data_IF_353413920777
#
_entry.id   IF_353413920777
#
_cell.length_a   1.000
_cell.length_b   1.000
_cell.length_c   1.000
_cell.angle_alpha   90.00
_cell.angle_beta   90.00
_cell.angle_gamma   90.00
#
_symmetry.space_group_name_H-M   'P 1'
#
loop_
_entity.id
_entity.type
_entity.pdbx_description
1 polymer ?
#
# COMPACT_ATOMS: atom_id res chain seq x y z
N UNK A 1 -0.10 7.60 19.70
CA UNK A 1 -1.08 8.33 19.66
C UNK A 1 -1.36 8.79 18.45
N UNK A 2 -2.98 9.06 18.59
CA UNK A 2 -3.58 9.06 17.05
C UNK A 2 -3.45 10.73 16.96
N UNK A 3 -3.31 10.87 15.82
CA UNK A 3 -3.01 12.28 14.94
C UNK A 3 -4.50 12.78 14.95
N UNK A 4 -4.92 13.80 15.94
CA UNK A 4 -5.47 14.98 15.24
C UNK A 4 -7.21 15.14 14.84
N UNK A 5 -7.56 14.34 14.43
CA UNK A 5 -8.82 14.01 13.79
C UNK A 5 -9.74 12.82 13.97
N UNK A 6 -9.20 12.41 14.81
CA UNK A 6 -10.32 10.74 15.15
C UNK A 6 -10.47 9.67 14.29
N UNK A 7 -10.44 10.24 12.79
CA UNK A 7 -10.71 9.06 12.45
C UNK A 7 -9.44 8.54 11.89
N UNK A 8 -9.48 6.83 11.61
CA UNK A 8 -8.30 6.36 11.08
C UNK A 8 -8.78 6.02 10.22
N UNK A 9 -7.51 5.84 9.15
CA UNK A 9 -7.42 5.94 7.58
C UNK A 9 -7.67 4.89 7.07
N UNK A 10 -8.65 4.17 6.23
CA UNK A 10 -9.42 2.90 5.70
C UNK A 10 -8.11 2.15 5.48
N UNK A 11 -6.56 2.76 4.65
CA UNK A 11 -5.61 2.28 4.37
C UNK A 11 -4.19 2.94 4.70
N UNK A 12 -3.01 2.20 5.39
CA UNK A 12 -1.97 2.72 5.48
C UNK A 12 -1.31 2.42 4.55
N UNK A 13 -0.25 2.72 3.66
CA UNK A 13 0.65 2.55 2.68
C UNK A 13 2.09 2.79 3.00
N UNK A 14 2.84 1.91 3.79
CA UNK A 14 4.52 2.06 4.18
C UNK A 14 5.70 1.47 3.26
N UNK A 15 6.37 2.46 2.75
CA UNK A 15 7.59 2.16 1.88
C UNK A 15 8.90 2.07 2.38
N UNK A 16 8.91 2.24 3.57
CA UNK A 16 9.87 3.10 4.32
C UNK A 16 10.27 4.08 4.27
N UNK A 17 9.78 5.02 4.00
CA UNK A 17 9.81 6.47 3.15
C UNK A 17 10.86 6.45 1.72
N UNK A 18 10.17 5.56 1.58
CA UNK A 18 11.02 5.37 -0.12
C UNK A 18 12.42 4.34 -0.34
N UNK A 19 12.78 3.73 0.94
CA UNK A 19 14.00 2.89 1.03
C UNK A 19 13.52 1.36 0.48
N UNK A 20 12.33 1.00 0.64
CA UNK A 20 11.99 -0.26 0.23
C UNK A 20 11.24 -0.83 -0.83
N UNK A 21 10.24 0.22 -1.55
CA UNK A 21 10.16 0.23 -3.15
C UNK A 21 9.97 1.59 -4.23
N UNK A 22 10.09 1.37 -5.22
CA UNK A 22 10.41 2.66 -6.33
C UNK A 22 9.17 3.91 -5.95
N UNK A 23 8.87 5.11 -6.29
CA UNK A 23 8.05 5.93 -5.78
C UNK A 23 6.64 5.52 -6.40
N UNK A 24 7.25 4.93 -8.09
CA UNK A 24 5.85 5.08 -9.17
C UNK A 24 5.25 3.69 -8.13
N UNK A 25 5.41 2.28 -7.71
CA UNK A 25 4.54 1.50 -7.17
C UNK A 25 4.18 1.80 -6.29
N UNK A 26 4.71 2.92 -5.18
CA UNK A 26 3.63 3.56 -4.02
C UNK A 26 2.64 4.34 -4.55
N UNK A 27 2.91 5.56 -5.66
CA UNK A 27 1.85 6.26 -5.66
C UNK A 27 0.75 5.22 -6.44
N UNK A 28 1.00 4.22 -7.29
CA UNK A 28 -0.07 3.76 -7.74
C UNK A 28 -1.10 3.20 -7.16
N UNK A 29 -0.43 2.65 -6.13
CA UNK A 29 -1.22 2.21 -4.95
C UNK A 29 -1.74 3.17 -4.01
N UNK A 30 -1.53 3.81 -3.52
CA UNK A 30 -2.33 5.16 -3.40
C UNK A 30 -3.42 5.94 -4.33
N UNK A 31 -3.28 5.83 -5.28
CA UNK A 31 -3.99 6.37 -6.72
C UNK A 31 -4.85 5.02 -6.46
N UNK A 32 -4.57 3.77 -6.80
CA UNK A 32 -5.56 3.13 -7.08
C UNK A 32 -7.11 2.71 -6.13
N UNK A 33 -6.45 2.66 -4.54
CA UNK A 33 -7.22 3.02 -3.12
C UNK A 33 -7.93 4.66 -3.15
N UNK A 34 -7.44 5.25 -3.36
CA UNK A 34 -7.69 6.67 -3.34
C UNK A 34 -9.05 6.91 -4.25
N UNK A 35 -8.81 6.28 -5.79
CA UNK A 35 -9.58 6.58 -6.82
C UNK A 35 -10.55 5.01 -6.64
N UNK A 36 -10.86 4.00 -5.77
CA UNK A 36 -11.85 3.50 -5.65
C UNK A 36 -12.65 3.78 -4.17
N UNK A 37 -12.08 5.13 -3.44
CA UNK A 37 -13.43 6.22 -2.37
C UNK A 37 -12.75 5.67 -0.98
N UNK A 38 -11.35 5.23 -0.73
CA UNK A 38 -10.41 5.06 0.42
C UNK A 38 -10.03 6.37 0.71
N UNK A 39 -9.73 6.29 2.19
CA UNK A 39 -9.03 7.41 2.87
C UNK A 39 -7.49 6.43 3.27
N UNK A 40 -6.32 7.27 2.60
CA UNK A 40 -5.30 6.61 2.41
C UNK A 40 -3.90 7.30 3.29
N UNK A 41 -3.44 7.05 4.12
CA UNK A 41 -2.48 7.84 4.83
C UNK A 41 -1.41 6.96 4.31
N UNK A 42 0.37 7.85 4.06
CA UNK A 42 1.49 7.42 3.91
C UNK A 42 2.31 7.56 4.83
N UNK A 43 2.78 5.65 5.61
CA UNK A 43 4.07 5.45 5.91
C UNK A 43 3.61 6.00 7.72
N UNK A 44 2.61 6.90 8.01
CA UNK A 44 2.38 7.33 8.96
C UNK A 44 0.69 6.15 9.57
N UNK A 45 0.30 5.74 11.27
CA UNK A 45 1.86 5.50 11.83
C UNK A 45 2.80 4.78 11.60
N UNK A 46 2.63 3.53 10.54
CA UNK A 46 3.50 2.46 10.02
C UNK A 46 3.79 3.09 8.83
N UNK A 47 4.98 3.43 8.45
CA UNK A 47 6.23 2.89 7.46
C UNK A 47 6.78 1.74 6.81
N UNK A 48 6.29 0.80 7.39
CA UNK A 48 6.65 -0.55 7.05
C UNK A 48 7.55 -1.26 8.07
N UNK A 49 7.89 -2.86 8.39
CA UNK A 49 8.45 -3.07 9.57
C UNK A 49 9.49 -3.78 8.95
N UNK A 50 9.90 -5.05 9.09
CA UNK A 50 10.90 -5.85 9.39
C UNK A 50 10.43 -6.57 7.61
N UNK A 51 10.00 -6.60 6.98
CA UNK A 51 9.68 -7.50 5.62
C UNK A 51 10.29 -6.64 4.79
N UNK A 52 9.57 -4.81 5.22
CA UNK A 52 10.01 -3.79 3.84
C UNK A 52 11.13 -3.41 3.52
N UNK A 53 11.96 -3.62 5.32
CA UNK A 53 13.14 -3.49 5.74
C UNK A 53 14.28 -4.25 5.18
N UNK A 54 14.25 -5.77 5.27
CA UNK A 54 14.86 -6.10 4.95
C UNK A 54 15.16 -6.80 3.69
N UNK A 55 13.76 -6.73 3.09
CA UNK A 55 13.58 -7.60 1.59
C UNK A 55 13.56 -6.55 0.36
N UNK A 56 12.99 -5.16 0.87
CA UNK A 56 13.26 -4.26 -0.17
C UNK A 56 14.52 -3.35 -0.45
N UNK A 57 14.87 -4.29 -1.67
CA UNK A 57 16.20 -3.63 -2.29
C UNK A 57 16.00 -3.11 -3.80
N UNK A 58 15.44 -1.74 -3.89
CA UNK A 58 14.73 -1.28 -5.12
C UNK A 58 16.12 -1.38 -5.99
N UNK A 59 16.91 -1.17 -5.85
CA UNK A 59 18.11 -0.93 -6.41
C UNK A 59 18.82 -2.23 -7.41
N UNK A 60 18.12 -3.52 -6.46
CA UNK A 60 18.79 -4.86 -7.39
C UNK A 60 17.27 -5.37 -8.13
N UNK A 61 15.94 -4.39 -7.96
CA UNK A 61 14.48 -4.88 -8.47
C UNK A 61 13.98 -5.76 -7.83
N UNK A 62 13.99 -5.43 -6.69
CA UNK A 62 13.43 -5.94 -5.43
C UNK A 62 12.22 -4.85 -4.39
N UNK A 63 11.54 -4.72 -4.79
CA UNK A 63 10.83 -3.73 -4.09
C UNK A 63 9.16 -4.34 -3.16
N UNK A 64 9.19 -3.83 -1.94
CA UNK A 64 8.32 -4.45 -0.54
C UNK A 64 7.35 -2.85 -0.63
N UNK A 65 5.97 -3.02 -0.40
CA UNK A 65 5.15 -2.24 0.25
C UNK A 65 4.30 -2.98 0.97
N UNK A 66 4.04 -2.27 2.35
CA UNK A 66 3.61 -2.77 3.43
C UNK A 66 1.80 -1.94 3.14
N UNK A 67 0.79 -2.74 3.15
CA UNK A 67 -0.40 -2.28 2.99
C UNK A 67 -1.16 -2.40 4.29
N UNK A 68 -1.51 -1.89 5.23
CA UNK A 68 -2.48 -1.72 6.26
C UNK A 68 -3.74 -1.38 6.24
N UNK A 69 -4.94 -2.39 5.97
CA UNK A 69 -5.99 -2.22 6.40
C UNK A 69 -6.84 -2.14 7.87
N UNK A 70 -7.78 -1.03 7.69
CA UNK A 70 -7.98 -0.95 8.93
C UNK A 70 -9.52 -1.88 9.30
N UNK A 71 -9.29 -2.74 10.25
CA UNK A 71 -10.20 -3.67 10.88
C UNK A 71 -11.84 -3.46 10.56
N UNK A 72 -11.97 -2.06 11.09
CA UNK A 72 -13.73 -1.68 10.71
C UNK A 72 -13.96 -2.15 9.17
N UNK A 73 -13.34 -2.02 8.38
CA UNK A 73 -14.06 -2.16 6.76
C UNK A 73 -14.63 -3.53 6.61
N UNK A 74 -14.08 -4.67 7.64
CA UNK A 74 -14.20 -5.92 7.08
C UNK A 74 -14.72 -6.66 8.23
N UNK A 75 -14.35 -6.59 9.50
CA UNK A 75 -14.80 -7.18 10.49
C UNK A 75 -15.21 -6.10 11.93
N UNK A 76 -15.92 -6.77 12.88
CA UNK A 76 -16.31 -6.18 13.91
C UNK A 76 -14.78 -7.29 15.06
N UNK A 77 -14.28 -5.59 15.27
CA UNK A 77 -12.91 -6.16 16.48
C UNK A 77 -13.09 -6.73 17.46
N UNK A 78 -14.46 -6.92 18.16
CA UNK A 78 -14.94 -7.52 19.52
C UNK A 78 -15.06 -9.06 19.20
N UNK A 79 -16.13 -9.23 18.21
CA UNK A 79 -16.34 -10.90 17.98
C UNK A 79 -15.21 -11.37 17.20
N UNK A 80 -14.49 -10.68 16.08
CA UNK A 80 -13.64 -11.20 14.72
C UNK A 80 -14.54 -11.31 13.85
N UNK A 81 -15.73 -11.31 13.82
CA UNK A 81 -17.12 -11.70 12.58
C UNK A 81 -17.01 -10.72 11.72
N UNK A 82 -17.04 -11.78 10.62
CA UNK A 82 -17.15 -10.65 9.23
C UNK A 82 -18.37 -9.42 9.35
N UNK A 83 -18.03 -8.39 8.88
CA UNK A 83 -19.09 -7.19 8.98
C UNK A 83 -19.60 -7.41 7.55
N UNK A 84 -20.62 -6.93 7.11
CA UNK A 84 -21.39 -6.73 5.53
C UNK A 84 -20.18 -6.42 4.60
N UNK A 85 -19.42 -5.41 5.17
CA UNK A 85 -18.27 -4.59 3.93
C UNK A 85 -16.99 -5.73 3.54
N UNK A 86 -16.99 -7.21 4.35
CA UNK A 86 -16.42 -8.25 3.93
C UNK A 86 -15.74 -8.76 2.65
N UNK A 87 -17.16 -8.95 1.74
CA UNK A 87 -17.14 -9.58 0.91
C UNK A 87 -16.61 -8.67 -0.24
N UNK A 88 -17.30 -6.97 -0.29
CA UNK A 88 -17.26 -5.85 -1.22
C UNK A 88 -15.82 -5.74 -0.59
N UNK A 89 -15.29 -4.99 0.22
CA UNK A 89 -13.96 -5.16 0.61
C UNK A 89 -12.28 -6.46 -0.28
N UNK A 90 -13.10 -7.48 -0.17
CA UNK A 90 -12.01 -8.53 -0.92
C UNK A 90 -12.54 -8.37 -2.16
N UNK A 91 -13.12 -7.65 -2.76
CA UNK A 91 -13.64 -7.70 -4.26
C UNK A 91 -12.91 -6.27 -5.04
N UNK A 92 -12.80 -5.47 -3.89
CA UNK A 92 -12.26 -4.39 -4.26
C UNK A 92 -10.59 -4.78 -4.03
N UNK A 93 -10.10 -5.40 -3.47
CA UNK A 93 -8.73 -5.61 -3.51
C UNK A 93 -8.11 -6.93 -4.16
N UNK A 94 -8.91 -7.41 -4.61
CA UNK A 94 -8.80 -8.40 -5.80
C UNK A 94 -8.81 -7.57 -7.14
N UNK A 95 -9.57 -6.60 -7.21
CA UNK A 95 -9.31 -4.91 -8.34
C UNK A 95 -8.02 -4.24 -8.27
N UNK A 96 -7.69 -4.59 -7.04
CA UNK A 96 -6.60 -3.35 -6.27
C UNK A 96 -5.34 -4.25 -6.78
N UNK A 97 -5.14 -5.45 -6.80
CA UNK A 97 -4.13 -6.54 -7.10
C UNK A 97 -3.63 -6.60 -8.49
N UNK A 98 -4.98 -6.89 -9.24
CA UNK A 98 -4.84 -6.91 -10.53
C UNK A 98 -4.33 -5.51 -11.44
N UNK A 99 -4.95 -4.43 -10.78
CA UNK A 99 -4.37 -2.92 -11.81
C UNK A 99 -3.19 -2.86 -10.89
N UNK A 100 -2.92 -2.91 -9.74
CA UNK A 100 -1.27 -3.27 -9.40
C UNK A 100 -0.48 -3.96 -10.24
N UNK A 101 -0.50 -4.85 -10.16
CA UNK A 101 -0.03 -5.63 -11.18
C UNK A 101 -0.02 -5.75 -12.75
N UNK A 102 -0.47 -4.33 -13.49
CA UNK A 102 -0.71 -4.70 -14.83
C UNK A 102 0.23 -2.97 -14.63
N UNK A 103 0.78 -2.64 -14.21
CA UNK A 103 1.32 -1.70 -14.05
C UNK A 103 3.17 -1.59 -14.93
N UNK A 104 3.49 -1.08 -15.86
CA UNK A 104 3.83 -0.98 -16.89
C UNK A 104 5.83 -1.16 -16.32
N UNK A 105 6.17 -2.26 -16.78
CA UNK A 105 7.14 -2.52 -16.41
C UNK A 105 8.43 -1.88 -16.60
N UNK A 106 8.57 -0.31 -17.33
CA UNK A 106 9.43 0.61 -17.10
C UNK A 106 9.43 1.32 -15.85
N UNK A 107 8.92 1.31 -15.26
CA UNK A 107 8.88 1.84 -13.57
C UNK A 107 9.37 0.96 -12.70
N UNK A 108 10.04 0.10 -13.16
CA UNK A 108 11.11 -0.74 -12.38
C UNK A 108 12.04 -0.99 -12.76
N UNK A 109 12.69 -0.49 -13.81
CA UNK A 109 14.01 -1.13 -14.78
C UNK A 109 14.47 0.50 -14.68
N UNK A 110 16.19 0.02 -14.56
CA UNK A 110 16.63 2.15 -14.72
C UNK A 110 16.44 2.33 -16.13
N UNK A 111 16.56 3.81 -16.32
CA UNK A 111 16.88 3.93 -17.67
C UNK A 111 17.78 4.28 -17.74
N UNK A 112 18.85 3.99 -19.14
CA UNK A 112 20.18 3.37 -18.91
C UNK A 112 21.08 4.60 -18.76
N UNK A 113 21.40 5.15 -17.93
CA UNK A 113 22.23 6.22 -17.36
C UNK A 113 22.80 6.53 -18.62
N UNK A 114 22.62 8.02 -19.36
CA UNK A 114 23.27 8.43 -20.84
C UNK A 114 24.90 8.52 -20.03
N UNK A 115 25.64 7.89 -20.71
CA UNK A 115 26.96 7.46 -20.26
C UNK A 115 27.53 9.17 -21.07
N UNK A 116 27.80 10.05 -20.51
CA UNK A 116 28.88 10.83 -21.09
C UNK A 116 30.52 10.56 -20.05
#
# INVERSE_FOLDING_TARGET
RVGDNGVRPDFIIGDRFGISASPALTEMAISLLVGMGYTVAHNKPYAGGFITEHYGRPARHLHAVQIEVNRGLYMDERTFQKSAGFDALACDLTRFSADLMSMPDHHFVDLPLAAE
#
